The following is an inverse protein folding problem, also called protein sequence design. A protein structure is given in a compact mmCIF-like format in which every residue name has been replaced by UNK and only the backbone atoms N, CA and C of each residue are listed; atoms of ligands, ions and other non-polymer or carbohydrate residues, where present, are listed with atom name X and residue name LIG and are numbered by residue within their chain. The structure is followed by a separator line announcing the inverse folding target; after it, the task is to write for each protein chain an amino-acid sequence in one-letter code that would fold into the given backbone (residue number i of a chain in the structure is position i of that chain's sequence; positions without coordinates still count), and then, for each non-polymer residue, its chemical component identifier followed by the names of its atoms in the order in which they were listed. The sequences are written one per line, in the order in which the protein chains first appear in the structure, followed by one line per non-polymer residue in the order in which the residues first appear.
data_IF_230021244685
#
_entry.id   IF_230021244685
#
_cell.length_a   1.000
_cell.length_b   1.000
_cell.length_c   1.000
_cell.angle_alpha   90.00
_cell.angle_beta   90.00
_cell.angle_gamma   90.00
#
_symmetry.space_group_name_H-M   'P 1'
#
loop_
_entity.id
_entity.type
_entity.pdbx_description
1 polymer ?
#
# COMPACT_ATOMS: atom_id res chain seq x y z
N UNK A 1 13.43 16.91 8.69
CA UNK A 1 14.03 15.68 8.63
C UNK A 1 13.26 14.68 8.27
N UNK A 2 13.18 14.02 6.98
CA UNK A 2 12.27 13.54 6.27
C UNK A 2 10.90 12.07 7.05
N UNK A 3 10.55 11.75 7.62
CA UNK A 3 9.59 11.51 7.83
C UNK A 3 9.35 10.08 6.89
N UNK A 4 9.73 8.79 7.06
CA UNK A 4 9.42 7.73 6.37
C UNK A 4 7.70 7.82 5.69
N UNK A 5 7.22 8.39 5.21
CA UNK A 5 5.72 7.61 4.93
C UNK A 5 5.86 6.69 4.47
N UNK A 6 4.58 5.90 4.88
CA UNK A 6 4.80 4.32 4.81
C UNK A 6 4.78 4.04 3.26
N UNK A 7 5.76 3.35 2.68
CA UNK A 7 5.64 2.92 1.61
C UNK A 7 4.87 1.82 1.16
N UNK A 8 3.35 2.57 0.66
CA UNK A 8 2.38 1.46 0.22
C UNK A 8 3.05 1.68 -1.18
N UNK A 9 3.16 0.28 -1.53
CA UNK A 9 4.14 -0.20 -2.93
C UNK A 9 4.69 1.01 -3.68
N UNK A 10 5.79 1.27 -3.76
CA UNK A 10 6.59 2.19 -4.48
C UNK A 10 6.38 1.61 -6.05
N UNK A 11 5.99 2.99 -6.76
CA UNK A 11 5.30 2.78 -8.48
C UNK A 11 6.69 1.91 -8.61
N UNK A 12 7.55 2.07 -8.26
CA UNK A 12 8.72 1.03 -8.77
C UNK A 12 9.05 -0.69 -8.66
N UNK A 13 8.06 -1.00 -7.12
CA UNK A 13 7.67 -2.32 -7.01
C UNK A 13 6.76 -2.77 -7.72
N UNK A 14 5.87 -1.82 -8.09
CA UNK A 14 4.59 -2.55 -9.09
C UNK A 14 5.27 -2.72 -9.87
N UNK A 15 5.62 -2.02 -10.44
CA UNK A 15 6.56 -1.90 -12.21
C UNK A 15 7.75 -2.99 -11.82
N UNK A 16 7.95 -3.07 -10.87
CA UNK A 16 9.21 -4.08 -11.26
C UNK A 16 8.24 -5.85 -10.88
N UNK A 17 7.28 -5.97 -10.27
CA UNK A 17 6.03 -7.37 -10.06
C UNK A 17 5.86 -7.46 -11.04
N UNK A 18 5.45 -7.03 -12.11
CA UNK A 18 4.47 -6.45 -13.03
C UNK A 18 5.68 -7.60 -14.21
N UNK A 19 6.93 -6.59 -14.48
CA UNK A 19 8.35 -7.20 -14.96
C UNK A 19 8.69 -8.49 -14.69
N UNK A 20 8.36 -8.87 -13.81
CA UNK A 20 8.49 -10.54 -13.49
C UNK A 20 7.86 -11.44 -14.03
N UNK A 21 6.91 -10.87 -14.72
CA UNK A 21 5.29 -12.01 -15.81
C UNK A 21 5.87 -11.82 -16.99
N UNK A 22 6.01 -13.22 -17.10
CA UNK A 22 6.96 -13.46 -18.85
C UNK A 22 5.44 -12.66 -19.43
N UNK A 23 6.10 -12.65 -20.93
CA UNK A 23 5.27 -12.02 -21.63
C UNK A 23 4.29 -13.12 -22.57
N UNK A 24 3.10 -12.88 -22.37
CA UNK A 24 1.95 -13.88 -22.87
C UNK A 24 2.39 -14.48 -24.22
N UNK A 25 2.14 -15.68 -24.68
CA UNK A 25 2.60 -16.23 -25.99
C UNK A 25 1.70 -17.45 -25.60
N UNK A 26 1.43 -18.11 -26.75
CA UNK A 26 0.28 -19.63 -27.47
C UNK A 26 0.30 -20.66 -26.67
N UNK A 27 1.55 -20.85 -25.50
CA UNK A 27 1.10 -22.24 -24.50
C UNK A 27 1.50 -21.39 -23.24
N UNK A 28 1.41 -19.99 -22.12
CA UNK A 28 1.82 -19.96 -21.22
C UNK A 28 -0.04 -19.85 -20.63
N UNK A 29 -0.78 -18.89 -21.33
CA UNK A 29 -1.58 -18.32 -21.07
C UNK A 29 -2.60 -18.89 -19.43
N UNK A 30 -2.15 -20.37 -19.15
CA UNK A 30 -2.90 -20.53 -17.33
C UNK A 30 -1.57 -19.95 -16.62
N UNK A 31 -1.12 -19.93 -16.80
CA UNK A 31 0.80 -19.47 -15.71
C UNK A 31 0.99 -17.90 -15.64
N UNK A 32 0.31 -17.64 -17.15
CA UNK A 32 0.56 -15.69 -17.30
C UNK A 32 -0.65 -15.03 -16.51
N UNK A 33 -2.25 -15.82 -16.58
CA UNK A 33 -3.29 -15.11 -16.06
C UNK A 33 -3.00 -16.00 -14.00
N UNK A 34 -2.85 -16.57 -13.77
CA UNK A 34 -2.68 -16.99 -12.59
C UNK A 34 -1.53 -15.88 -11.46
N UNK A 35 -0.26 -15.64 -11.90
CA UNK A 35 0.86 -14.64 -12.25
C UNK A 35 0.27 -13.06 -12.23
N UNK A 36 -0.85 -12.63 -12.92
CA UNK A 36 -1.50 -11.58 -12.72
C UNK A 36 -2.60 -11.56 -11.59
N UNK A 37 -3.18 -12.75 -11.65
CA UNK A 37 -4.21 -12.38 -10.35
C UNK A 37 -3.46 -12.51 -9.05
N UNK A 38 -1.88 -12.82 -9.07
CA UNK A 38 -1.22 -13.04 -8.15
C UNK A 38 -0.97 -11.74 -7.35
N UNK A 39 -0.42 -10.85 -8.81
CA UNK A 39 0.20 -9.64 -8.65
C UNK A 39 -0.73 -8.59 -8.13
N UNK A 40 -1.96 -8.72 -8.88
CA UNK A 40 -3.09 -7.76 -8.35
C UNK A 40 -3.65 -7.94 -7.52
N UNK A 41 -3.97 -8.71 -7.26
CA UNK A 41 -4.64 -9.26 -5.37
C UNK A 41 -3.35 -8.70 -4.10
N UNK A 42 -2.11 -8.87 -4.35
CA UNK A 42 -1.38 -8.33 -3.72
C UNK A 42 -1.50 -7.08 -3.23
N UNK A 43 -1.92 -5.95 -4.66
CA UNK A 43 -1.91 -4.64 -4.64
C UNK A 43 -2.85 -4.33 -4.46
N UNK A 44 -4.30 -4.57 -4.52
CA UNK A 44 -5.48 -4.67 -4.04
C UNK A 44 -5.49 -4.46 -2.38
N UNK A 45 -5.16 -5.33 -2.21
CA UNK A 45 -4.59 -6.14 -0.44
C UNK A 45 -3.65 -4.61 0.19
N UNK A 46 -2.85 -4.55 -0.35
CA UNK A 46 -2.00 -3.77 -0.27
C UNK A 46 -3.07 -1.82 0.22
N UNK A 47 -3.55 -2.04 -0.66
CA UNK A 47 -4.91 -0.79 -1.02
C UNK A 47 -5.04 -0.97 0.48
N UNK A 48 -5.73 -1.63 0.06
CA UNK A 48 -7.33 -2.21 1.42
C UNK A 48 -6.71 -1.99 2.36
N UNK A 49 -5.40 -2.03 2.81
CA UNK A 49 -4.49 -2.60 4.26
C UNK A 49 -4.09 -0.78 4.44
N UNK A 50 -4.36 -0.03 3.47
CA UNK A 50 -4.15 1.57 3.54
C UNK A 50 -5.00 2.08 4.34
N UNK A 51 -4.63 2.27 5.77
CA UNK A 51 -5.38 3.48 6.33
C UNK A 51 -4.94 5.06 5.84
N UNK A 52 -6.20 5.50 5.82
CA UNK A 52 -5.99 6.98 5.09
C UNK A 52 -4.86 7.83 6.59
N UNK A 53 -4.29 8.76 6.11
CA UNK A 53 -3.49 9.32 7.10
C UNK A 53 -4.30 9.64 8.03
N UNK A 54 -4.39 9.79 9.26
CA UNK A 54 -5.40 10.93 9.82
C UNK A 54 -4.81 12.22 9.26
N UNK A 55 -5.81 12.88 9.09
CA UNK A 55 -5.37 14.87 8.68
C UNK A 55 -4.99 15.10 9.95
N UNK A 56 -3.54 16.06 9.47
CA UNK A 56 -2.70 17.29 10.28
C UNK A 56 -3.64 17.88 11.25
N UNK A 57 -3.78 17.39 12.40
CA UNK A 57 -3.82 18.27 13.42
C UNK A 57 -3.93 19.43 13.05
N UNK A 58 -4.87 20.06 13.56
CA UNK A 58 -5.22 21.80 13.21
C UNK A 58 -5.56 22.39 14.50
N UNK A 59 -5.59 23.62 14.62
CA UNK A 59 -5.99 23.87 15.99
C UNK A 59 -7.43 24.07 16.04
N UNK A 60 -8.46 23.48 15.24
CA UNK A 60 -9.56 23.38 15.65
C UNK A 60 -9.52 21.53 15.87
N UNK A 61 -8.84 20.85 15.49
CA UNK A 61 -9.29 19.37 16.04
C UNK A 61 -9.54 19.61 16.72
N UNK A 62 -10.77 18.43 17.31
CA UNK A 62 -11.30 17.91 18.72
C UNK A 62 -10.33 17.11 19.52
N UNK A 63 -10.77 17.37 21.09
CA UNK A 63 -9.63 16.62 22.22
C UNK A 63 -9.55 15.53 21.61
N UNK A 64 -10.06 14.59 20.99
CA UNK A 64 -10.39 12.92 20.85
C UNK A 64 -9.63 13.12 19.45
N UNK A 65 -9.60 13.35 18.16
CA UNK A 65 -8.83 13.29 17.63
C UNK A 65 -7.51 13.68 18.05
N UNK A 66 -7.04 14.21 18.70
CA UNK A 66 -5.70 14.81 19.32
C UNK A 66 -5.13 13.20 20.36
N UNK A 67 -5.97 12.49 20.69
CA UNK A 67 -5.72 11.74 21.62
C UNK A 67 -6.06 10.32 21.03
N UNK A 68 -6.40 10.20 19.57
CA UNK A 68 -5.80 9.01 19.16
C UNK A 68 -4.47 9.36 18.02
N UNK A 69 -4.39 10.61 17.92
CA UNK A 69 -3.11 10.60 17.62
C UNK A 69 -1.88 10.03 18.66
N UNK A 70 -1.97 10.39 19.81
CA UNK A 70 -1.53 10.37 21.09
C UNK A 70 -1.33 8.96 21.44
N UNK A 71 -2.41 7.85 21.25
CA UNK A 71 -2.29 6.55 21.65
C UNK A 71 -1.22 5.67 20.51
N UNK A 72 -1.44 5.81 18.92
CA UNK A 72 -0.89 5.65 18.26
C UNK A 72 0.83 6.19 18.36
N UNK A 73 1.02 6.91 18.97
CA UNK A 73 2.13 7.15 19.36
C UNK A 73 3.21 6.83 20.36
N UNK A 74 2.36 6.19 21.54
CA UNK A 74 3.19 5.50 22.34
C UNK A 74 3.20 3.49 22.36
N UNK A 75 2.50 2.95 20.96
CA UNK A 75 3.56 1.73 20.80
C UNK A 75 4.49 1.25 20.47
N UNK A 76 5.26 2.38 20.67
CA UNK A 76 7.04 2.48 20.49
C UNK A 76 7.46 3.04 21.49
#
# INVERSE_FOLDING_TARGET
MECSISKGMAPANITASINTIPMLNGSNFKSWKENLEIVLGVIDLDLALREDFPPALTDKSTSEQKREKKDGINLT
#
